data_IF_102795586957
#
_entry.id   IF_102795586957
#
_cell.length_a   1.000
_cell.length_b   1.000
_cell.length_c   1.000
_cell.angle_alpha   90.00
_cell.angle_beta   90.00
_cell.angle_gamma   90.00
#
_symmetry.space_group_name_H-M   'P 1'
#
loop_
_entity.id
_entity.type
_entity.pdbx_description
1 polymer ?
#
# COMPACT_ATOMS: atom_id res chain seq x y z
N UNK A 1 24.89 11.87 68.54
CA UNK A 1 23.77 12.67 68.70
C UNK A 1 23.99 13.03 67.04
N UNK A 2 22.77 12.36 66.35
CA UNK A 2 22.99 12.96 65.13
C UNK A 2 22.30 13.59 64.43
N UNK A 3 22.76 14.66 64.04
CA UNK A 3 21.14 15.84 63.36
C UNK A 3 20.69 15.18 62.04
N UNK A 4 19.50 15.41 62.44
CA UNK A 4 18.34 15.28 61.52
C UNK A 4 17.93 16.45 60.86
N UNK A 5 18.12 17.30 59.95
CA UNK A 5 17.71 18.52 59.29
C UNK A 5 16.30 18.22 58.55
N UNK A 6 15.36 18.60 58.96
CA UNK A 6 14.10 18.60 57.44
C UNK A 6 14.32 19.96 57.12
N UNK A 7 14.55 20.16 55.51
CA UNK A 7 14.79 21.35 54.90
C UNK A 7 13.95 22.24 55.27
N UNK A 8 13.56 22.99 55.48
CA UNK A 8 12.46 24.45 55.71
C UNK A 8 12.14 24.50 54.39
N UNK A 9 11.03 24.46 53.35
CA UNK A 9 10.58 24.90 52.41
C UNK A 9 10.68 26.26 52.39
N UNK A 10 11.87 26.70 51.92
CA UNK A 10 11.81 27.92 51.96
C UNK A 10 10.62 28.54 50.47
N UNK A 11 9.61 29.42 50.90
CA UNK A 11 8.85 29.06 49.57
C UNK A 11 9.35 30.55 48.69
N UNK A 12 9.15 29.71 47.50
CA UNK A 12 10.01 30.56 46.46
C UNK A 12 9.07 31.53 45.80
N UNK A 13 9.35 32.80 46.36
CA UNK A 13 8.99 34.21 45.61
C UNK A 13 8.80 34.02 44.19
N UNK A 14 7.54 34.09 43.36
CA UNK A 14 7.35 34.17 42.21
C UNK A 14 6.97 35.80 42.12
N UNK A 15 8.63 36.35 41.35
CA UNK A 15 8.43 37.64 40.89
C UNK A 15 7.14 37.90 39.75
N UNK A 16 6.38 38.94 39.99
CA UNK A 16 5.47 38.89 38.46
C UNK A 16 5.94 39.37 37.72
N UNK A 17 7.56 39.62 37.29
CA UNK A 17 7.93 39.84 36.01
C UNK A 17 7.93 38.26 35.54
N UNK A 18 8.02 37.47 36.26
CA UNK A 18 8.18 36.05 35.41
C UNK A 18 6.77 35.71 34.75
N UNK A 19 5.54 36.25 35.58
CA UNK A 19 4.38 35.82 34.67
C UNK A 19 4.31 36.87 33.56
N UNK A 20 5.02 37.90 33.78
CA UNK A 20 4.83 39.02 32.35
C UNK A 20 5.27 37.93 30.98
N UNK A 21 6.85 37.62 31.45
CA UNK A 21 7.57 36.64 30.32
C UNK A 21 6.89 35.71 29.76
N UNK A 22 6.04 34.99 30.41
CA UNK A 22 5.30 33.99 30.14
C UNK A 22 4.31 34.51 29.51
N UNK A 23 3.65 35.43 29.78
CA UNK A 23 2.59 35.90 29.10
C UNK A 23 2.88 36.64 27.61
N UNK A 24 3.95 37.57 27.70
CA UNK A 24 4.37 38.14 26.25
C UNK A 24 5.39 36.54 25.17
N UNK A 25 5.46 35.89 25.92
CA UNK A 25 5.99 34.31 25.18
C UNK A 25 4.44 33.56 24.57
N UNK A 26 3.60 33.73 25.21
CA UNK A 26 2.27 32.82 24.44
C UNK A 26 1.57 33.77 23.96
N UNK A 27 1.73 35.05 24.21
CA UNK A 27 1.29 35.79 23.11
C UNK A 27 1.66 36.06 21.67
N UNK A 28 2.94 35.85 21.97
CA UNK A 28 4.03 36.04 20.89
C UNK A 28 3.65 34.29 19.62
N UNK A 29 3.32 33.53 20.45
CA UNK A 29 3.09 31.95 19.72
C UNK A 29 1.82 32.66 19.00
N UNK A 30 0.31 32.95 19.63
CA UNK A 30 -0.60 33.37 19.56
C UNK A 30 -0.42 34.34 18.12
N UNK A 31 -0.10 35.48 18.05
CA UNK A 31 -0.06 36.44 17.09
C UNK A 31 1.24 35.92 15.79
N UNK A 32 1.58 35.56 16.00
CA UNK A 32 2.71 34.35 15.04
C UNK A 32 2.21 33.68 14.50
N UNK A 33 1.06 32.68 15.28
CA UNK A 33 0.17 31.53 14.51
C UNK A 33 -0.66 31.85 13.25
N UNK A 34 -0.59 33.21 13.12
CA UNK A 34 -1.54 33.49 12.45
C UNK A 34 -0.92 33.67 10.72
N UNK A 35 0.05 34.14 10.95
CA UNK A 35 0.98 34.45 10.15
C UNK A 35 1.98 33.26 8.85
N UNK A 36 1.73 31.84 9.74
CA UNK A 36 2.09 30.57 9.02
C UNK A 36 0.11 29.82 9.51
N UNK A 37 -0.50 30.62 8.35
CA UNK A 37 -1.35 29.95 8.24
C UNK A 37 -0.80 28.81 6.94
N UNK A 38 -1.48 27.78 7.17
CA UNK A 38 -1.45 26.44 6.07
C UNK A 38 -2.27 26.85 4.65
N UNK A 39 -1.69 27.29 3.83
CA UNK A 39 -2.25 28.07 2.20
C UNK A 39 -3.84 27.46 2.62
N UNK A 40 -4.52 28.30 2.25
CA UNK A 40 -6.43 27.85 2.15
C UNK A 40 -6.52 26.79 1.12
N UNK A 41 -7.08 26.07 2.44
CA UNK A 41 -7.58 24.67 1.86
C UNK A 41 -8.51 24.92 1.18
N UNK A 42 -8.71 26.01 0.05
CA UNK A 42 -9.80 25.86 -0.99
C UNK A 42 -10.22 23.84 -1.13
N UNK A 43 -11.54 23.74 -0.35
CA UNK A 43 -12.10 22.53 -0.60
C UNK A 43 -12.52 22.88 -2.23
N UNK A 44 -11.56 22.51 -3.28
CA UNK A 44 -12.16 22.21 -4.35
C UNK A 44 -12.94 21.66 -4.46
N UNK A 45 -14.10 21.71 -5.09
CA UNK A 45 -15.36 20.86 -5.25
C UNK A 45 -14.33 19.99 -5.95
N UNK A 46 -14.18 18.58 -5.85
CA UNK A 46 -13.78 17.51 -6.81
C UNK A 46 -14.78 17.92 -8.13
N UNK A 47 -13.92 17.96 -9.28
CA UNK A 47 -14.49 18.34 -10.00
C UNK A 47 -15.42 17.35 -10.63
N UNK A 48 -16.72 18.23 -10.50
CA UNK A 48 -17.82 17.44 -11.43
C UNK A 48 -17.53 17.44 -12.71
N UNK A 49 -16.79 16.73 -12.92
CA UNK A 49 -15.05 16.87 -14.35
C UNK A 49 -14.32 15.87 -14.39
N UNK A 50 -13.54 15.08 -13.04
CA UNK A 50 -13.63 13.62 -14.18
C UNK A 50 -14.48 13.67 -15.33
N UNK A 51 -14.14 13.64 -15.89
CA UNK A 51 -14.66 12.98 -17.27
C UNK A 51 -14.45 11.81 -16.80
N UNK A 52 -15.35 10.92 -17.31
CA UNK A 52 -15.59 9.78 -16.90
C UNK A 52 -14.73 8.75 -18.06
N UNK A 53 -13.22 8.52 -17.19
CA UNK A 53 -12.68 7.75 -17.85
C UNK A 53 -13.04 6.61 -18.78
N UNK A 54 -12.41 7.31 -20.20
CA UNK A 54 -13.29 6.63 -21.37
C UNK A 54 -13.69 5.25 -20.85
N UNK A 55 -14.79 4.62 -20.86
CA UNK A 55 -14.76 3.22 -20.70
C UNK A 55 -13.63 2.34 -21.95
N UNK A 56 -12.98 1.11 -21.19
CA UNK A 56 -11.73 0.85 -21.79
C UNK A 56 -12.42 0.19 -23.28
N UNK A 57 -11.94 0.54 -24.26
CA UNK A 57 -12.15 0.64 -25.49
C UNK A 57 -12.32 -0.82 -25.77
N UNK A 58 -11.21 -2.06 -25.28
CA UNK A 58 -10.89 -3.30 -25.07
C UNK A 58 -11.63 -3.70 -23.69
N UNK A 59 -12.39 -5.14 -24.05
CA UNK A 59 -11.95 -6.05 -22.83
C UNK A 59 -10.88 -6.29 -22.30
N UNK A 60 -11.22 -6.50 -20.56
CA UNK A 60 -9.62 -7.01 -19.81
C UNK A 60 -9.94 -8.33 -20.30
N UNK A 61 -8.15 -9.38 -20.34
CA UNK A 61 -8.04 -10.16 -21.05
C UNK A 61 -8.81 -11.58 -20.02
N UNK A 62 -8.51 -12.32 -20.48
CA UNK A 62 -9.13 -13.54 -19.65
C UNK A 62 -8.61 -14.13 -18.90
N UNK A 63 -8.44 -14.90 -17.83
CA UNK A 63 -7.76 -15.72 -16.80
C UNK A 63 -7.71 -17.11 -17.14
N UNK A 64 -8.81 -17.41 -17.72
CA UNK A 64 -9.21 -19.20 -18.52
C UNK A 64 -7.89 -19.18 -19.74
N UNK A 65 -7.60 -19.65 -19.18
CA UNK A 65 -6.51 -21.22 -20.51
C UNK A 65 -4.71 -20.13 -20.75
N UNK A 66 -5.09 -19.49 -19.46
CA UNK A 66 -3.74 -18.91 -19.32
C UNK A 66 -2.59 -19.62 -18.43
N UNK A 67 -1.59 -19.53 -19.20
CA UNK A 67 -0.07 -20.66 -18.50
C UNK A 67 0.26 -19.75 -17.56
N UNK A 68 0.15 -19.44 -15.98
CA UNK A 68 0.78 -19.35 -15.08
C UNK A 68 2.43 -19.75 -14.42
N UNK A 69 3.14 -19.38 -14.56
CA UNK A 69 4.25 -19.47 -14.02
C UNK A 69 4.66 -20.35 -12.94
N UNK A 70 3.72 -21.29 -12.21
CA UNK A 70 3.54 -21.95 -11.13
C UNK A 70 3.70 -22.70 -11.31
N UNK A 71 4.34 -24.05 -10.99
CA UNK A 71 4.59 -25.39 -10.53
C UNK A 71 3.92 -26.38 -9.83
N UNK A 72 2.44 -26.54 -9.81
CA UNK A 72 1.54 -27.32 -9.28
C UNK A 72 1.70 -28.81 -8.83
N UNK A 73 2.62 -29.33 -9.80
CA UNK A 73 2.80 -30.63 -10.04
C UNK A 73 1.17 -31.24 -10.75
N UNK A 74 0.72 -32.22 -9.63
CA UNK A 74 -0.32 -33.02 -10.40
C UNK A 74 -1.76 -31.80 -10.23
N UNK A 75 -1.73 -30.83 -9.21
CA UNK A 75 -2.90 -30.02 -9.04
C UNK A 75 -3.10 -29.00 -9.76
N UNK A 76 -4.05 -28.81 -10.08
CA UNK A 76 -3.99 -27.34 -11.29
C UNK A 76 -4.22 -25.88 -10.30
N UNK A 77 -3.36 -24.88 -10.87
CA UNK A 77 -3.25 -23.78 -11.09
C UNK A 77 -5.27 -23.02 -11.05
N UNK A 78 -5.35 -22.22 -9.33
CA UNK A 78 -6.65 -22.23 -9.40
C UNK A 78 -6.49 -20.05 -8.96
N UNK A 79 -7.31 -19.46 -9.97
CA UNK A 79 -7.27 -17.73 -10.12
C UNK A 79 -8.18 -17.55 -8.68
N UNK A 80 -7.83 -17.09 -7.41
CA UNK A 80 -8.58 -16.80 -6.62
C UNK A 80 -9.00 -15.27 -6.35
N UNK A 81 -8.01 -14.66 -7.39
CA UNK A 81 -8.73 -13.01 -7.02
C UNK A 81 -8.46 -12.70 -8.26
N UNK A 82 -9.06 -11.67 -8.69
CA UNK A 82 -8.54 -11.05 -10.14
C UNK A 82 -9.03 -9.47 -10.12
N UNK A 83 -8.43 -8.31 -11.00
CA UNK A 83 -8.92 -7.15 -11.36
C UNK A 83 -8.35 -6.70 -12.57
N UNK A 84 -8.85 -5.67 -13.00
CA UNK A 84 -8.52 -5.27 -14.59
C UNK A 84 -8.44 -3.52 -14.27
N UNK A 85 -7.47 -2.93 -14.83
CA UNK A 85 -7.37 -1.79 -15.24
C UNK A 85 -6.37 -1.36 -16.31
N UNK A 86 -6.64 -0.72 -16.66
CA UNK A 86 -4.98 0.07 -17.55
C UNK A 86 -3.80 0.43 -16.45
N UNK A 87 -2.92 -0.18 -17.07
CA UNK A 87 -1.90 -0.21 -15.73
C UNK A 87 -0.72 0.46 -16.70
N UNK A 88 -0.37 0.41 -17.70
CA UNK A 88 0.49 1.09 -18.64
C UNK A 88 -0.31 2.72 -19.01
N UNK A 89 -1.05 2.89 -19.05
CA UNK A 89 -1.85 4.49 -19.70
C UNK A 89 -2.06 3.90 -21.13
N UNK A 90 -1.71 3.03 -21.86
CA UNK A 90 -1.96 2.66 -23.63
C UNK A 90 -3.74 2.65 -23.81
N UNK A 91 -4.63 2.74 -22.92
CA UNK A 91 -5.99 2.68 -22.97
C UNK A 91 -6.34 1.65 -23.52
N UNK A 92 -5.58 0.17 -22.89
CA UNK A 92 -6.30 -0.66 -23.06
C UNK A 92 -6.05 -1.49 -21.59
N UNK A 93 -6.87 -2.68 -21.00
CA UNK A 93 -6.84 -2.55 -19.53
C UNK A 93 -5.56 -3.76 -19.87
N UNK A 94 -4.83 -4.37 -18.62
CA UNK A 94 -4.47 -5.33 -18.07
C UNK A 94 -5.65 -6.04 -17.52
N UNK A 95 -5.04 -7.03 -16.93
CA UNK A 95 -6.06 -8.37 -16.23
C UNK A 95 -4.86 -8.91 -15.00
N UNK A 96 -4.82 -8.16 -13.68
CA UNK A 96 -4.15 -9.19 -12.72
C UNK A 96 -4.62 -10.10 -11.93
N UNK A 97 -4.16 -10.92 -11.92
CA UNK A 97 -4.58 -12.30 -11.27
C UNK A 97 -3.79 -12.88 -10.04
N UNK A 98 -4.58 -13.21 -9.04
CA UNK A 98 -3.84 -14.01 -7.93
C UNK A 98 -4.12 -15.47 -8.20
N UNK A 99 -3.12 -16.47 -7.92
CA UNK A 99 -3.32 -17.56 -8.54
C UNK A 99 -2.05 -18.07 -7.12
N UNK A 100 -3.21 -19.55 -7.20
CA UNK A 100 -2.19 -20.42 -6.21
C UNK A 100 -2.54 -22.11 -7.06
N UNK A 101 -2.16 -22.99 -6.43
CA UNK A 101 -1.87 -24.37 -6.80
C UNK A 101 -3.39 -24.64 -5.59
N UNK A 102 -4.09 -25.50 -6.48
CA UNK A 102 -4.83 -26.64 -5.53
C UNK A 102 -4.88 -27.30 -4.58
N UNK A 103 -3.76 -26.74 -3.68
CA UNK A 103 -3.82 -27.93 -2.54
C UNK A 103 -4.70 -27.93 -1.26
N UNK A 104 -4.98 -29.69 -1.15
CA UNK A 104 -6.20 -30.11 -0.71
C UNK A 104 -6.13 -29.30 0.89
N UNK A 105 -5.01 -29.28 0.95
CA UNK A 105 -4.25 -29.05 2.55
C UNK A 105 -3.24 -27.73 2.87
N UNK A 106 -3.43 -27.11 3.68
CA UNK A 106 -2.56 -26.33 3.88
C UNK A 106 -3.08 -24.72 2.96
N UNK A 107 -2.27 -23.70 3.26
CA UNK A 107 -2.73 -21.84 2.25
C UNK A 107 -1.27 -22.44 1.53
N UNK A 108 -1.60 -22.67 0.29
CA UNK A 108 -0.58 -22.41 -0.25
C UNK A 108 -0.10 -20.93 -1.16
N UNK A 109 0.93 -20.76 -1.12
CA UNK A 109 1.60 -19.25 -1.45
C UNK A 109 0.84 -18.98 -2.62
N UNK A 110 0.20 -17.51 -2.70
CA UNK A 110 0.39 -16.96 -3.54
C UNK A 110 0.95 -16.50 -4.52
N UNK A 111 1.06 -16.32 -6.46
CA UNK A 111 1.81 -15.64 -7.03
C UNK A 111 0.49 -14.69 -7.79
N UNK A 112 1.32 -13.47 -7.59
CA UNK A 112 0.26 -12.48 -8.71
C UNK A 112 0.77 -12.30 -9.76
N UNK A 113 0.10 -12.49 -10.91
CA UNK A 113 0.15 -12.14 -12.61
C UNK A 113 0.09 -11.21 -12.81
N UNK A 114 0.30 -9.94 -13.84
CA UNK A 114 0.10 -9.16 -14.65
C UNK A 114 -0.23 -9.70 -15.89
N UNK A 115 -1.72 -9.94 -16.61
CA UNK A 115 -1.92 -10.27 -17.89
C UNK A 115 -2.47 -9.18 -19.15
N UNK A 116 -1.78 -9.49 -20.00
CA UNK A 116 -1.98 -8.40 -21.13
C UNK A 116 -2.52 -9.52 -22.80
N UNK A 117 -3.29 -8.79 -23.34
CA UNK A 117 -3.77 -9.71 -24.56
C UNK A 117 -3.54 -7.98 -25.57
N UNK A 118 -2.08 -8.08 -26.35
CA UNK A 118 -2.52 -7.74 -28.06
C UNK A 118 -3.69 -7.27 -28.44
N UNK A 119 -4.00 -6.59 -29.46
CA UNK A 119 -5.48 -6.34 -30.42
C UNK A 119 -5.31 -7.46 -31.39
N UNK A 120 -4.17 -8.03 -32.07
CA UNK A 120 -4.21 -9.23 -32.83
C UNK A 120 -4.16 -10.52 -32.19
N UNK A 121 -4.12 -10.31 -30.74
CA UNK A 121 -3.12 -11.74 -29.98
C UNK A 121 -4.82 -12.18 -29.81
N UNK A 122 -4.93 -14.18 -30.50
CA UNK A 122 -5.84 -14.49 -29.95
C UNK A 122 -6.12 -14.96 -28.29
N UNK A 123 -5.05 -14.52 -27.61
CA UNK A 123 -4.91 -15.48 -26.07
C UNK A 123 -4.24 -14.90 -25.60
N UNK A 124 -4.64 -14.81 -23.91
CA UNK A 124 -3.77 -13.11 -23.13
C UNK A 124 -2.33 -13.93 -22.81
N UNK A 125 -1.54 -13.20 -22.11
CA UNK A 125 0.04 -13.97 -21.99
C UNK A 125 -0.06 -13.26 -20.35
N UNK A 126 1.25 -13.54 -19.78
CA UNK A 126 1.79 -13.52 -18.50
C UNK A 126 2.96 -12.38 -19.21
N UNK A 127 2.58 -11.59 -18.50
CA UNK A 127 3.86 -9.53 -18.48
C UNK A 127 4.88 -9.78 -17.38
N UNK A 128 4.10 -10.37 -16.35
CA UNK A 128 5.02 -9.41 -14.98
C UNK A 128 4.34 -10.58 -14.36
N UNK A 129 5.16 -10.72 -13.16
CA UNK A 129 5.30 -11.21 -11.97
C UNK A 129 5.36 -9.88 -10.77
N UNK A 130 3.87 -9.74 -9.86
CA UNK A 130 4.27 -9.30 -8.68
C UNK A 130 4.86 -9.67 -7.16
N UNK A 131 4.39 -10.86 -7.39
CA UNK A 131 4.57 -11.66 -5.95
C UNK A 131 5.04 -13.17 -6.71
N UNK A 132 6.08 -13.56 -6.48
CA UNK A 132 6.78 -14.63 -6.97
C UNK A 132 6.44 -16.12 -5.28
N UNK A 133 5.26 -16.99 -5.91
CA UNK A 133 5.13 -18.05 -5.17
C UNK A 133 6.52 -18.27 -3.96
N UNK A 134 7.59 -18.31 -4.43
CA UNK A 134 8.69 -18.90 -3.72
C UNK A 134 8.92 -18.11 -2.74
N UNK A 135 8.16 -16.56 -2.31
CA UNK A 135 8.24 -15.80 -1.23
C UNK A 135 7.56 -16.01 -0.27
N UNK A 136 6.84 -17.48 -0.35
CA UNK A 136 5.95 -17.79 0.47
C UNK A 136 5.26 -16.77 1.20
N UNK A 137 4.39 -16.20 0.25
CA UNK A 137 3.50 -15.03 0.97
C UNK A 137 2.07 -15.28 0.36
N UNK A 138 0.71 -15.01 1.34
CA UNK A 138 -0.29 -14.94 0.50
C UNK A 138 -1.24 -13.85 0.62
N UNK A 139 -2.16 -13.53 0.03
CA UNK A 139 -3.01 -12.28 -0.61
C UNK A 139 -4.19 -11.99 -0.02
N UNK A 140 -4.09 -11.47 1.45
CA UNK A 140 -5.28 -10.99 2.05
C UNK A 140 -6.36 -10.05 1.64
N UNK A 141 -5.80 -9.00 1.16
CA UNK A 141 -6.50 -8.27 0.62
C UNK A 141 -5.75 -7.63 -0.83
N UNK A 142 -6.69 -7.08 -1.95
CA UNK A 142 -6.00 -6.99 -3.30
C UNK A 142 -6.99 -5.80 -4.46
N UNK A 143 -6.33 -5.26 -4.61
CA UNK A 143 -7.22 -4.08 -5.05
C UNK A 143 -6.09 -3.71 -6.73
N UNK A 144 -7.14 -3.21 -7.87
CA UNK A 144 -6.41 -2.19 -9.05
C UNK A 144 -7.11 -0.94 -8.89
N UNK A 145 -6.53 0.26 -8.57
CA UNK A 145 -6.94 1.68 -8.94
C UNK A 145 -5.73 2.16 -9.98
N UNK A 146 -6.36 3.23 -10.28
CA UNK A 146 -5.83 4.33 -11.43
C UNK A 146 -4.08 3.92 -11.62
N UNK A 147 -4.45 2.20 -12.41
CA UNK A 147 -2.84 2.41 -12.74
C UNK A 147 -2.15 1.80 -11.79
N UNK A 148 -2.41 1.14 -10.45
CA UNK A 148 -1.88 1.00 -9.36
C UNK A 148 -2.22 -0.42 -8.97
N UNK A 149 -1.27 -1.15 -8.84
CA UNK A 149 -1.91 -2.57 -7.78
C UNK A 149 -1.27 -2.52 -6.90
N UNK A 150 -2.62 -2.88 -5.77
CA UNK A 150 -2.04 -2.64 -4.22
C UNK A 150 -2.59 -4.29 -3.64
N UNK A 151 -1.78 -4.73 -2.81
CA UNK A 151 -2.03 -5.94 -2.07
C UNK A 151 -1.71 -5.95 -0.44
N UNK A 152 -2.17 -6.68 0.21
CA UNK A 152 -1.94 -7.44 1.98
C UNK A 152 -1.42 -8.19 1.85
N UNK A 153 -0.14 -8.64 1.77
CA UNK A 153 0.64 -9.89 1.85
C UNK A 153 1.10 -10.24 3.18
N UNK A 154 0.61 -11.99 3.62
CA UNK A 154 1.02 -12.17 4.71
C UNK A 154 2.02 -13.16 4.39
N UNK A 155 3.33 -13.06 4.98
CA UNK A 155 4.38 -13.85 5.21
C UNK A 155 5.33 -14.63 6.35
N UNK A 156 6.83 -14.54 6.50
CA UNK A 156 7.42 -15.34 7.27
C UNK A 156 8.61 -14.05 7.55
N UNK A 157 8.53 -14.16 8.74
CA UNK A 157 9.95 -13.59 9.20
C UNK A 157 11.52 -13.99 8.95
N UNK A 158 11.04 -15.43 9.43
CA UNK A 158 12.44 -16.23 9.26
C UNK A 158 12.05 -17.60 8.94
N UNK A 159 13.10 -18.65 8.21
CA UNK A 159 12.35 -19.85 8.02
C UNK A 159 11.94 -20.86 9.61
N UNK A 160 12.31 -20.19 10.32
CA UNK A 160 11.74 -21.22 11.70
C UNK A 160 10.41 -20.88 12.14
N UNK A 161 9.99 -20.26 11.29
CA UNK A 161 8.52 -19.72 11.47
C UNK A 161 7.45 -20.85 11.15
N UNK A 162 6.37 -21.51 12.15
CA UNK A 162 6.08 -22.22 11.22
C UNK A 162 4.96 -22.40 10.04
N UNK A 163 5.11 -23.00 8.94
CA UNK A 163 3.84 -22.60 7.69
C UNK A 163 2.09 -22.22 7.78
N UNK A 164 2.00 -22.82 9.14
CA UNK A 164 0.94 -22.70 9.62
C UNK A 164 0.41 -21.24 9.73
N UNK A 165 1.53 -20.21 9.77
CA UNK A 165 1.40 -19.06 11.32
C UNK A 165 2.40 -17.95 10.66
N UNK A 166 1.68 -17.83 9.44
CA UNK A 166 2.73 -16.44 8.97
C UNK A 166 2.44 -15.43 10.11
N UNK A 167 3.89 -14.87 10.43
CA UNK A 167 4.20 -13.75 11.50
C UNK A 167 4.02 -12.39 11.03
N UNK A 168 4.54 -11.79 9.72
CA UNK A 168 4.55 -10.69 9.14
C UNK A 168 3.20 -10.09 7.90
N UNK A 169 2.40 -9.18 8.42
CA UNK A 169 1.96 -8.43 7.72
C UNK A 169 3.07 -7.54 7.04
N UNK A 170 2.17 -6.94 5.51
CA UNK A 170 3.24 -6.04 4.62
C UNK A 170 1.60 -5.38 3.79
N UNK A 171 1.47 -4.17 3.36
CA UNK A 171 1.22 -3.45 2.34
C UNK A 171 2.59 -3.41 1.35
N UNK A 172 1.72 -3.60 0.09
CA UNK A 172 2.51 -3.27 -1.48
C UNK A 172 1.64 -2.72 -2.15
N UNK A 173 2.49 -1.78 -3.17
CA UNK A 173 2.01 -1.58 -4.21
C UNK A 173 3.16 -1.56 -5.02
N UNK A 174 2.53 -1.63 -6.14
CA UNK A 174 2.87 -1.67 -7.55
C UNK A 174 2.64 -1.27 -8.85
N UNK A 175 3.25 -0.54 -9.20
CA UNK A 175 3.03 0.74 -10.79
C UNK A 175 4.08 0.60 -11.58
N UNK A 176 3.43 0.95 -13.28
CA UNK A 176 3.94 0.63 -14.36
C UNK A 176 5.01 1.83 -14.57
N UNK A 177 6.85 1.76 -14.56
CA UNK A 177 7.53 2.48 -14.57
C UNK A 177 8.35 2.20 -15.88
N UNK A 178 8.06 2.58 -17.41
CA UNK A 178 8.59 3.09 -18.34
C UNK A 178 9.01 1.59 -18.88
N UNK A 179 8.31 0.10 -18.74
CA UNK A 179 8.68 -0.80 -19.26
C UNK A 179 8.64 -1.70 -17.89
N UNK A 180 8.97 -1.89 -16.87
CA UNK A 180 8.51 -2.98 -15.45
C UNK A 180 7.71 -1.96 -14.48
N UNK A 181 6.77 -3.20 -13.61
CA UNK A 181 6.27 -2.85 -12.71
C UNK A 181 7.16 -2.46 -11.47
N UNK A 182 7.07 -1.79 -10.98
CA UNK A 182 8.06 -1.02 -9.63
C UNK A 182 7.69 -1.31 -8.50
N UNK A 183 8.21 -1.99 -7.58
CA UNK A 183 7.11 -1.87 -6.47
C UNK A 183 7.64 -0.77 -5.27
N UNK A 184 6.35 0.13 -4.71
CA UNK A 184 6.75 1.16 -3.95
C UNK A 184 7.20 0.49 -2.23
N UNK A 185 7.30 0.82 -1.04
CA UNK A 185 7.38 0.94 0.37
C UNK A 185 6.52 1.05 1.31
N UNK A 186 5.82 0.77 1.78
CA UNK A 186 4.59 1.06 2.85
C UNK A 186 5.45 2.55 3.12
N UNK A 187 4.65 4.01 2.41
CA UNK A 187 5.48 4.83 2.68
C UNK A 187 5.49 6.22 1.87
N UNK A 188 5.93 5.11 0.40
CA UNK A 188 5.54 5.89 -1.23
C UNK A 188 4.52 6.33 -1.31
N UNK A 189 3.55 6.23 -0.79
CA UNK A 189 1.98 6.03 -1.35
C UNK A 189 1.24 7.27 -0.58
N UNK A 190 2.41 8.30 -0.19
CA UNK A 190 2.06 9.79 0.72
C UNK A 190 2.76 10.89 -0.26
N UNK A 191 1.52 11.30 -0.84
CA UNK A 191 1.01 12.82 -0.48
C UNK A 191 2.20 13.38 -2.05
N UNK A 192 1.03 13.97 -2.96
CA UNK A 192 1.05 15.09 -3.67
C UNK A 192 -0.40 15.96 -3.32
#
# INVERSE_FOLDING_TARGET
>A
MQQSVVPELAHTHTRPIHWVATATAVAGVVAFSSILQPGSATAAPTNAGAEPTAAPTAPAPSTTGVHYPLNCGPVKALVVKKASGDLDGDGRPETVAVVHCDAPMGTPPDGVYVLTQGANAKKPRVVATLVDPKDRQTVTDFAVRAGVVTATLLGYSTDDVPSCCPDVKKTAAWQWKGGAFVRSAPGDAQTV
#
